data_IF_084328972880
#
_entry.id   IF_084328972880
#
_cell.length_a   1.000
_cell.length_b   1.000
_cell.length_c   1.000
_cell.angle_alpha   90.00
_cell.angle_beta   90.00
_cell.angle_gamma   90.00
#
_symmetry.space_group_name_H-M   'P 1'
#
loop_
_entity.id
_entity.type
_entity.pdbx_description
1 polymer ?
#
# COMPACT_ATOMS: atom_id res chain seq x y z
N UNK A 1 6.59 10.60 16.70
CA UNK A 1 4.87 11.32 16.85
C UNK A 1 3.99 10.27 17.51
N UNK A 2 4.14 8.49 16.99
CA UNK A 2 3.25 7.74 17.89
C UNK A 2 3.49 7.97 19.30
N UNK A 3 4.42 8.42 20.16
CA UNK A 3 5.21 8.12 21.36
C UNK A 3 4.78 9.58 21.92
N UNK A 4 4.84 10.99 21.37
CA UNK A 4 4.40 11.90 21.50
C UNK A 4 3.00 12.73 21.63
N UNK A 5 1.76 11.93 20.71
CA UNK A 5 0.29 11.68 20.49
C UNK A 5 -0.05 10.40 20.59
N UNK A 6 0.32 9.90 22.25
CA UNK A 6 -0.78 8.09 22.05
C UNK A 6 -2.24 8.38 22.02
N UNK A 7 -2.75 9.67 21.94
CA UNK A 7 -4.34 9.68 21.78
C UNK A 7 -4.97 9.48 20.18
N UNK A 8 -3.83 9.61 19.78
CA UNK A 8 -3.96 9.82 17.94
C UNK A 8 -3.69 8.18 17.75
N UNK A 9 -3.59 7.30 18.44
CA UNK A 9 -3.58 5.86 18.38
C UNK A 9 -3.32 5.05 16.79
N UNK A 10 -1.67 5.39 16.47
CA UNK A 10 -1.34 5.52 15.22
C UNK A 10 -0.62 4.46 14.83
N UNK A 11 -0.84 3.79 16.17
CA UNK A 11 0.08 2.13 16.60
C UNK A 11 -0.17 1.48 17.48
N UNK A 12 -0.63 0.24 17.32
CA UNK A 12 -1.30 -0.87 18.65
C UNK A 12 -0.50 -0.26 20.05
N UNK A 13 -0.94 -0.18 21.14
CA UNK A 13 -0.05 -0.25 22.16
C UNK A 13 0.52 -1.69 22.76
N UNK A 14 0.04 -2.53 22.54
CA UNK A 14 0.20 -3.75 22.53
C UNK A 14 1.53 -4.38 21.71
N UNK A 15 3.02 -5.03 22.40
CA UNK A 15 4.52 -4.22 22.56
C UNK A 15 4.41 -5.53 20.88
N UNK A 16 3.35 -6.65 20.54
CA UNK A 16 3.34 -7.57 19.85
C UNK A 16 2.74 -7.39 18.41
N UNK A 17 1.34 -6.67 18.62
CA UNK A 17 0.76 -6.34 17.60
C UNK A 17 1.57 -4.47 17.36
N UNK A 18 1.92 -4.26 17.98
CA UNK A 18 3.22 -2.84 17.56
C UNK A 18 4.10 -2.93 16.48
N UNK A 19 4.84 -4.31 16.72
CA UNK A 19 5.67 -5.12 16.32
C UNK A 19 5.28 -5.61 14.78
N UNK A 20 4.09 -6.30 14.53
CA UNK A 20 3.69 -6.35 13.21
C UNK A 20 2.90 -5.29 12.63
N UNK A 21 2.61 -4.34 13.18
CA UNK A 21 2.10 -3.05 12.47
C UNK A 21 3.21 -2.62 11.77
N UNK A 22 4.50 -2.05 12.49
CA UNK A 22 5.85 -2.20 12.46
C UNK A 22 6.62 -2.67 11.09
N UNK A 23 6.78 -3.96 11.37
CA UNK A 23 6.94 -4.47 10.37
C UNK A 23 5.94 -4.57 8.86
N UNK A 24 4.59 -4.32 9.20
CA UNK A 24 3.72 -4.07 7.74
C UNK A 24 4.43 -2.96 6.95
N UNK A 25 4.93 -1.79 8.05
CA UNK A 25 4.73 -0.35 7.23
C UNK A 25 6.32 -0.56 6.38
N UNK A 26 7.24 -1.73 7.00
CA UNK A 26 8.44 -1.46 6.23
C UNK A 26 8.33 -2.61 5.18
N UNK A 27 7.91 -3.01 5.37
CA UNK A 27 6.91 -4.10 3.90
C UNK A 27 6.69 -3.12 3.15
N UNK A 28 5.70 -2.20 3.14
CA UNK A 28 5.62 -1.50 2.08
C UNK A 28 6.31 -1.08 1.69
N UNK A 29 7.26 -0.31 2.61
CA UNK A 29 7.90 0.82 2.14
C UNK A 29 9.53 0.15 1.02
N UNK A 30 9.26 -0.96 1.85
CA UNK A 30 10.57 -1.54 1.17
C UNK A 30 10.93 -2.49 -0.32
N UNK A 31 9.55 -2.71 -0.08
CA UNK A 31 8.91 -3.85 -1.34
C UNK A 31 7.78 -3.35 -2.46
N UNK A 32 6.87 -2.32 -1.78
CA UNK A 32 6.09 -2.15 -2.42
C UNK A 32 6.20 -0.26 -2.96
N UNK A 33 6.79 0.14 -2.54
CA UNK A 33 7.08 1.93 -2.85
C UNK A 33 8.22 1.88 -4.04
N UNK A 34 9.19 0.94 -3.73
CA UNK A 34 10.58 1.36 -4.74
C UNK A 34 9.84 0.62 -6.02
N UNK A 35 8.92 -0.16 -6.29
CA UNK A 35 8.45 -1.25 -7.30
C UNK A 35 7.73 0.12 -8.22
N UNK A 36 6.57 1.24 -7.87
CA UNK A 36 6.63 2.06 -8.13
C UNK A 36 6.70 3.33 -8.92
N UNK A 37 8.41 3.22 -7.84
CA UNK A 37 9.33 4.34 -8.32
C UNK A 37 9.87 4.01 -9.91
N UNK A 38 10.48 2.34 -10.03
CA UNK A 38 10.63 1.94 -11.28
C UNK A 38 9.95 1.92 -12.12
N UNK A 39 8.57 2.02 -11.84
CA UNK A 39 7.34 1.89 -13.04
C UNK A 39 7.37 3.09 -13.58
N UNK A 40 7.26 4.46 -12.77
CA UNK A 40 6.97 5.28 -12.99
C UNK A 40 8.37 6.52 -13.80
N UNK A 41 9.86 5.83 -13.25
CA UNK A 41 11.05 6.41 -13.74
C UNK A 41 11.88 5.13 -13.88
N UNK A 42 11.36 4.12 -14.71
CA UNK A 42 12.50 2.98 -15.63
C UNK A 42 13.88 3.61 -15.65
N UNK A 43 13.89 4.42 -16.47
CA UNK A 43 15.42 5.35 -17.02
C UNK A 43 16.37 5.38 -15.85
N UNK A 44 15.89 5.61 -14.44
CA UNK A 44 16.87 5.67 -13.54
C UNK A 44 16.92 4.11 -12.80
N UNK A 45 16.83 3.32 -13.39
CA UNK A 45 17.34 1.91 -12.89
C UNK A 45 17.58 1.00 -13.77
N UNK A 46 17.78 1.42 -15.41
CA UNK A 46 18.13 0.36 -16.16
C UNK A 46 19.48 1.04 -17.19
N UNK A 47 20.55 1.33 -16.95
CA UNK A 47 21.55 1.55 -17.82
C UNK A 47 20.99 1.69 -19.19
N UNK A 48 21.25 2.95 -19.78
CA UNK A 48 21.16 2.72 -21.62
C UNK A 48 19.54 2.58 -21.99
N UNK A 49 18.92 2.58 -21.20
CA UNK A 49 17.34 2.62 -20.98
C UNK A 49 16.96 3.40 -22.61
N UNK A 50 17.53 4.69 -22.16
CA UNK A 50 17.47 6.02 -23.58
C UNK A 50 15.93 6.08 -23.83
N UNK A 51 15.77 6.66 -24.51
CA UNK A 51 13.91 6.59 -25.33
C UNK A 51 13.81 5.26 -25.84
N UNK A 52 14.23 4.50 -25.73
CA UNK A 52 13.58 2.55 -25.92
C UNK A 52 12.24 2.70 -25.40
N UNK A 53 11.29 3.08 -25.79
CA UNK A 53 9.50 2.90 -24.98
C UNK A 53 9.37 1.23 -25.69
N UNK A 54 10.02 0.61 -26.02
CA UNK A 54 9.80 -0.91 -25.71
C UNK A 54 10.49 -1.46 -24.89
N UNK A 55 11.24 -1.23 -24.45
CA UNK A 55 12.00 -1.74 -23.27
C UNK A 55 11.31 -1.02 -22.29
N UNK A 56 11.38 -0.04 -22.00
CA UNK A 56 10.28 0.48 -20.79
C UNK A 56 9.46 0.62 -20.35
N UNK A 57 8.91 -0.03 -21.68
CA UNK A 57 7.13 -0.65 -21.38
C UNK A 57 7.42 -2.25 -20.96
N UNK A 58 8.38 -3.17 -21.02
CA UNK A 58 9.12 -4.27 -20.57
C UNK A 58 9.39 -4.11 -19.02
N UNK A 59 10.21 -3.35 -18.73
CA UNK A 59 10.87 -3.20 -17.42
C UNK A 59 9.10 -2.23 -16.77
N UNK A 60 8.60 -1.57 -16.67
CA UNK A 60 7.61 -1.60 -16.67
C UNK A 60 6.21 -2.63 -16.34
N UNK A 61 6.19 -3.24 -16.95
CA UNK A 61 5.20 -5.05 -17.15
C UNK A 61 5.91 -5.62 -15.85
N UNK A 62 7.00 -6.03 -16.34
CA UNK A 62 7.57 -6.92 -15.22
C UNK A 62 7.95 -6.12 -13.92
N UNK A 63 8.09 -5.37 -13.31
CA UNK A 63 7.91 -4.17 -12.18
C UNK A 63 6.80 -4.35 -11.56
N UNK A 64 5.35 -3.89 -12.77
CA UNK A 64 4.49 -4.21 -12.20
C UNK A 64 3.64 -5.78 -11.52
N UNK A 65 4.49 -6.64 -12.45
CA UNK A 65 3.63 -7.71 -11.67
C UNK A 65 5.05 -8.11 -10.63
N UNK A 66 6.20 -7.38 -10.51
CA UNK A 66 6.47 -7.79 -9.31
C UNK A 66 5.89 -7.08 -7.97
N UNK A 67 5.31 -6.05 -8.47
CA UNK A 67 4.60 -5.18 -7.13
C UNK A 67 3.24 -6.08 -7.21
N UNK A 68 2.72 -5.91 -7.89
CA UNK A 68 0.76 -7.17 -7.40
C UNK A 68 1.27 -8.86 -6.65
N UNK A 69 2.75 -8.90 -6.87
CA UNK A 69 2.76 -10.36 -5.95
C UNK A 69 3.44 -9.80 -4.52
N UNK A 70 4.18 -8.73 -4.60
CA UNK A 70 4.42 -8.50 -3.00
C UNK A 70 2.87 -7.36 -2.21
N UNK A 71 1.90 -7.19 -3.15
CA UNK A 71 0.77 -7.17 -2.59
C UNK A 71 -0.17 -8.35 -2.03
N UNK A 72 0.06 -8.79 -3.14
CA UNK A 72 -0.51 -10.54 -2.48
C UNK A 72 -0.29 -11.28 -1.34
N UNK A 73 1.45 -11.05 -1.74
CA UNK A 73 2.21 -11.42 -0.48
C UNK A 73 1.76 -10.58 1.33
N UNK A 74 1.31 -9.20 0.97
CA UNK A 74 1.39 -8.53 2.01
C UNK A 74 -0.09 -8.69 2.79
N UNK A 75 -0.94 -8.76 1.49
CA UNK A 75 -2.46 -9.26 2.38
C UNK A 75 -2.52 -10.26 2.94
N UNK A 76 -1.84 -11.67 2.87
CA UNK A 76 -1.64 -13.13 3.30
C UNK A 76 -0.97 -13.00 4.59
N UNK A 77 0.58 -12.09 4.66
CA UNK A 77 1.08 -12.10 6.01
C UNK A 77 0.69 -10.92 7.03
N UNK A 78 -0.43 -10.16 6.79
CA UNK A 78 -1.04 -9.01 7.50
C UNK A 78 -2.43 -8.99 7.52
N UNK A 79 -3.18 -10.14 8.10
CA UNK A 79 -4.40 -10.14 8.64
C UNK A 79 -4.80 -8.96 9.25
N UNK A 80 -6.06 -8.28 8.84
CA UNK A 80 -6.83 -7.29 9.84
C UNK A 80 -7.97 -8.04 10.09
N UNK A 81 -8.02 -7.34 11.19
CA UNK A 81 -9.19 -7.37 12.60
C UNK A 81 -10.06 -6.46 13.17
N UNK A 82 -10.74 -5.16 13.01
CA UNK A 82 -11.14 -5.58 11.35
C UNK A 82 -10.37 -4.73 10.64
N UNK A 83 -8.98 -3.77 10.97
CA UNK A 83 -8.49 -2.79 10.37
C UNK A 83 -6.55 -3.48 10.28
N UNK A 84 -6.11 -3.43 9.45
CA UNK A 84 -4.60 -4.14 10.04
C UNK A 84 -3.70 -3.50 11.18
N UNK A 85 -4.24 -2.09 11.81
CA UNK A 85 -3.75 -1.84 13.32
C UNK A 85 -4.49 -2.70 14.53
N UNK A 86 -5.79 -3.68 14.16
CA UNK A 86 -6.72 -3.88 14.81
C UNK A 86 -8.11 -3.24 14.98
N UNK A 87 -8.24 -3.37 16.27
CA UNK A 87 -10.02 -2.58 16.34
C UNK A 87 -9.96 -1.17 15.70
N UNK A 88 -8.74 -0.48 15.17
CA UNK A 88 -9.02 0.71 14.78
C UNK A 88 -8.04 1.29 13.90
N UNK A 89 -8.39 1.98 13.08
CA UNK A 89 -7.06 2.44 12.00
C UNK A 89 -6.18 3.26 12.47
N UNK A 90 -4.96 3.18 11.90
CA UNK A 90 -3.76 3.56 12.25
C UNK A 90 -2.44 3.70 11.31
N UNK A 91 -1.29 3.90 11.27
CA UNK A 91 -0.88 4.27 10.44
C UNK A 91 -0.22 3.18 9.17
N UNK A 92 -0.55 1.59 9.70
CA UNK A 92 -0.34 0.92 8.52
C UNK A 92 -1.32 0.71 7.85
N UNK A 93 -2.87 1.27 8.32
CA UNK A 93 -3.79 0.58 7.67
C UNK A 93 -3.81 2.01 6.46
N UNK A 94 -3.97 3.57 6.90
CA UNK A 94 -3.58 4.71 5.92
C UNK A 94 -2.58 4.02 5.31
N UNK A 95 -1.47 4.19 5.35
CA UNK A 95 -0.23 3.22 4.34
C UNK A 95 -0.94 2.69 3.12
N UNK A 96 -1.29 1.61 3.59
CA UNK A 96 -1.47 0.18 2.31
C UNK A 96 -2.61 0.77 1.77
N UNK A 97 -3.98 1.79 2.04
CA UNK A 97 -4.85 2.24 1.53
C UNK A 97 -4.41 3.37 0.49
N UNK A 98 -3.46 4.14 0.41
CA UNK A 98 -2.90 4.86 -0.34
C UNK A 98 -1.97 4.53 -1.19
N UNK A 99 -1.03 3.68 -0.69
CA UNK A 99 0.17 3.49 -1.71
C UNK A 99 -0.30 2.44 -2.55
N UNK A 100 -1.23 1.16 -1.79
CA UNK A 100 -2.66 0.70 -3.09
C UNK A 100 -2.86 1.14 -4.27
N UNK A 101 -3.29 2.53 -4.02
CA UNK A 101 -4.03 3.02 -5.23
C UNK A 101 -3.02 3.40 -6.37
N UNK A 102 -1.93 3.04 -6.61
CA UNK A 102 -0.74 3.67 -7.56
C UNK A 102 -0.56 2.27 -8.61
N UNK A 103 -0.18 2.75 -9.53
CA UNK A 103 0.47 1.08 -10.44
C UNK A 103 -0.58 0.22 -11.11
N UNK A 104 -1.91 0.38 -11.07
CA UNK A 104 -3.04 -0.59 -10.84
C UNK A 104 -2.92 -1.57 -10.05
N UNK A 105 -2.46 -1.46 -8.84
CA UNK A 105 -2.49 -2.56 -7.57
C UNK A 105 -3.83 -3.16 -7.58
N UNK A 106 -4.98 -1.81 -7.04
CA UNK A 106 -6.43 -2.06 -6.60
C UNK A 106 -7.02 -3.04 -7.26
N UNK A 107 -7.19 -2.36 -8.26
CA UNK A 107 -8.02 -3.07 -9.73
C UNK A 107 -7.03 -4.68 -9.38
N UNK A 108 -5.97 -5.20 -9.22
CA UNK A 108 -4.90 -6.21 -9.34
C UNK A 108 -6.01 -7.26 -7.82
N UNK A 109 -5.81 -6.43 -6.52
CA UNK A 109 -6.31 -6.73 -5.62
C UNK A 109 -7.43 -7.06 -5.21
N UNK A 110 -8.48 -6.22 -5.75
CA UNK A 110 -9.69 -6.36 -6.18
C UNK A 110 -9.88 -8.01 -6.43
N UNK A 111 -9.41 -8.36 -7.24
CA UNK A 111 -9.21 -9.75 -8.18
C UNK A 111 -9.09 -11.00 -7.28
N UNK A 112 -7.65 -10.64 -7.00
CA UNK A 112 -6.84 -11.60 -6.29
C UNK A 112 -6.77 -11.97 -4.96
N UNK A 113 -7.04 -10.65 -3.90
CA UNK A 113 -7.62 -11.15 -2.27
C UNK A 113 -8.61 -10.09 -2.73
N UNK A 114 -9.70 -10.18 -2.67
CA UNK A 114 -11.13 -9.69 -2.11
C UNK A 114 -11.56 -9.26 -1.21
N UNK A 115 -11.40 -10.10 -0.11
CA UNK A 115 -11.19 -10.38 1.56
C UNK A 115 -10.26 -8.76 1.99
N UNK A 116 -8.91 -8.94 0.87
CA UNK A 116 -8.12 -7.36 1.39
C UNK A 116 -8.64 -6.37 1.28
N UNK A 117 -9.31 -6.07 -0.62
CA UNK A 117 -9.73 -4.89 -0.83
C UNK A 117 -10.94 -4.42 0.31
N UNK A 118 -11.68 -5.51 0.20
CA UNK A 118 -12.69 -5.17 1.22
C UNK A 118 -12.73 -4.11 2.57
N UNK A 119 -10.95 -4.29 3.00
CA UNK A 119 -10.64 -3.94 4.02
C UNK A 119 -10.05 -2.50 3.82
N UNK A 120 -9.42 -2.19 3.20
CA UNK A 120 -9.05 -1.12 1.79
C UNK A 120 -10.19 -0.38 1.75
N UNK A 121 -11.47 -0.40 1.67
CA UNK A 121 -11.99 0.07 1.22
C UNK A 121 -13.17 0.37 2.62
N UNK A 122 -12.50 -0.13 3.58
CA UNK A 122 -13.46 -0.13 4.87
C UNK A 122 -12.54 1.05 5.34
N UNK A 123 -11.10 1.23 5.25
CA UNK A 123 -10.17 2.31 5.46
C UNK A 123 -10.60 3.60 5.11
N UNK A 124 -10.74 3.76 3.57
CA UNK A 124 -11.26 4.63 2.92
C UNK A 124 -12.65 5.15 3.29
N UNK A 125 -13.71 4.44 3.50
CA UNK A 125 -14.93 5.01 3.99
C UNK A 125 -15.04 5.36 5.52
N UNK A 126 -14.21 5.14 5.78
CA UNK A 126 -14.02 5.63 7.53
C UNK A 126 -13.98 7.37 7.56
N UNK A 127 -15.10 8.27 8.42
CA UNK A 127 -15.54 9.44 8.16
C UNK A 127 -14.39 10.29 8.39
N UNK A 128 -13.23 10.01 9.46
CA UNK A 128 -12.35 10.65 9.88
C UNK A 128 -11.50 10.73 8.79
N UNK A 129 -11.62 10.23 7.30
CA UNK A 129 -10.40 10.28 6.54
C UNK A 129 -11.03 10.89 4.47
N UNK A 130 -12.58 9.85 4.50
CA UNK A 130 -13.48 9.95 3.71
C UNK A 130 -13.46 10.88 2.83
N UNK A 131 -13.18 12.17 3.36
CA UNK A 131 -13.44 13.79 2.72
C UNK A 131 -12.23 13.74 1.93
N UNK A 132 -11.11 12.98 2.03
CA UNK A 132 -9.43 13.21 1.84
C UNK A 132 -9.30 12.34 0.98
N UNK A 133 -9.82 11.04 0.63
CA UNK A 133 -9.85 9.81 -0.10
C UNK A 133 -10.70 10.59 -1.55
N UNK A 134 -11.71 11.29 -1.92
CA UNK A 134 -12.83 11.55 -2.40
C UNK A 134 -11.98 12.49 -3.46
N UNK A 135 -11.02 13.88 -2.22
CA UNK A 135 -10.63 14.32 -2.90
C UNK A 135 -9.34 14.04 -3.51
N UNK A 136 -8.52 13.26 -3.33
CA UNK A 136 -7.22 12.95 -4.38
C UNK A 136 -7.77 11.36 -5.51
N UNK A 137 -8.67 11.19 -4.71
CA UNK A 137 -9.50 9.96 -5.78
C UNK A 137 -10.62 10.14 -6.12
N UNK A 138 -11.42 10.80 -6.76
CA UNK A 138 -12.57 11.43 -6.92
C UNK A 138 -13.45 9.89 -7.44
N UNK A 139 -15.04 9.49 -7.50
CA UNK A 139 -15.36 8.63 -7.88
C UNK A 139 -15.51 8.87 -9.80
N UNK A 140 -15.29 8.13 -10.23
CA UNK A 140 -14.69 7.94 -11.94
C UNK A 140 -16.72 8.18 -12.45
#
# INVERSE_FOLDING_TARGET
LADTHPAASWLPVDPSARAQAIRGLVFIAANCYPMITIIDYPERFVSDLGDDEALQKRVRAGTRKTLHRHWEMFADLFPARPFLNGEHIGALDLYAAVVSKWSGTRAHVAAARPAFDAVLQRIEADPRVAAIFAQHWPPK
#
